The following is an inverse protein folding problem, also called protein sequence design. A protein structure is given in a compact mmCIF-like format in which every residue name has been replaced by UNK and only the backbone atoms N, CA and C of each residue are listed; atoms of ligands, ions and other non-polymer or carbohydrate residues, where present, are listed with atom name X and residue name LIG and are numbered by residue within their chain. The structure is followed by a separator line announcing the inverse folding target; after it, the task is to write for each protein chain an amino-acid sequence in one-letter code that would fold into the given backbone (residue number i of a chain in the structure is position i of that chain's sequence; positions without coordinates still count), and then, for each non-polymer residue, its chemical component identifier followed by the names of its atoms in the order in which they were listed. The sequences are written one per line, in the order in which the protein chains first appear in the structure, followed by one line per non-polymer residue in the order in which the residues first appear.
data_IF_019454332664
#
_entry.id   IF_019454332664
#
_cell.length_a   1.000
_cell.length_b   1.000
_cell.length_c   1.000
_cell.angle_alpha   90.00
_cell.angle_beta   90.00
_cell.angle_gamma   90.00
#
_symmetry.space_group_name_H-M   'P 1'
#
loop_
_entity.id
_entity.type
_entity.pdbx_description
1 polymer ?
#
# COMPACT_ATOMS: atom_id res chain seq x y z
N UNK A 1 17.50 18.94 -15.91
CA UNK A 1 18.14 17.93 -16.30
C UNK A 1 19.09 17.45 -15.64
N UNK A 2 19.13 16.29 -14.46
CA UNK A 2 20.25 15.95 -13.69
C UNK A 2 21.43 15.52 -14.09
N UNK A 3 22.51 15.91 -13.64
CA UNK A 3 23.94 15.48 -13.67
C UNK A 3 24.40 15.72 -13.12
N UNK A 4 25.94 15.00 -12.77
CA UNK A 4 26.77 15.10 -12.20
C UNK A 4 28.49 15.66 -12.46
N UNK A 5 28.35 16.87 -11.18
CA UNK A 5 29.82 17.80 -11.74
C UNK A 5 30.21 17.41 -10.12
N UNK A 6 31.68 17.10 -10.25
CA UNK A 6 32.67 17.21 -9.13
C UNK A 6 32.43 16.22 -7.83
N UNK A 7 31.72 15.13 -8.25
CA UNK A 7 31.19 14.20 -7.58
C UNK A 7 29.96 14.14 -6.73
N UNK A 8 29.16 15.63 -7.18
CA UNK A 8 27.94 16.13 -6.57
C UNK A 8 26.76 16.00 -7.54
N UNK A 9 25.89 15.40 -7.19
CA UNK A 9 24.33 15.43 -8.01
C UNK A 9 23.99 16.35 -8.04
N UNK A 10 23.50 16.98 -9.24
CA UNK A 10 22.86 18.67 -9.65
C UNK A 10 22.01 18.27 -10.61
N UNK A 11 20.66 19.28 -9.91
CA UNK A 11 19.92 19.22 -11.24
C UNK A 11 19.46 20.82 -11.74
N UNK A 12 19.38 21.80 -12.71
CA UNK A 12 19.56 22.32 -13.68
C UNK A 12 18.09 22.41 -13.51
N UNK A 13 17.37 23.92 -13.24
CA UNK A 13 16.41 24.41 -12.86
C UNK A 13 15.79 25.50 -14.19
N UNK A 14 16.68 25.57 -15.05
CA UNK A 14 17.08 26.48 -15.75
C UNK A 14 17.74 28.14 -15.47
N UNK A 15 18.09 28.71 -16.85
CA UNK A 15 19.01 30.07 -16.54
C UNK A 15 20.60 29.69 -16.04
N UNK A 16 21.37 30.79 -16.50
CA UNK A 16 22.82 30.20 -16.42
C UNK A 16 23.49 30.01 -15.19
N UNK A 17 22.90 30.09 -14.39
CA UNK A 17 23.64 29.76 -12.53
C UNK A 17 22.42 29.24 -11.72
N UNK A 18 21.93 28.53 -12.18
CA UNK A 18 20.50 28.20 -11.44
C UNK A 18 20.48 26.69 -11.04
N UNK A 19 21.91 25.86 -10.75
CA UNK A 19 22.38 24.76 -10.56
C UNK A 19 21.60 24.42 -9.15
N UNK A 20 21.42 23.61 -9.00
CA UNK A 20 21.05 22.94 -7.00
C UNK A 20 21.66 21.63 -6.31
N UNK A 21 21.94 21.16 -6.09
CA UNK A 21 22.46 19.95 -5.00
C UNK A 21 20.84 19.48 -5.54
N UNK A 22 20.92 18.21 -6.19
CA UNK A 22 19.72 17.12 -6.66
C UNK A 22 20.14 15.82 -5.16
N UNK A 23 19.22 15.75 -4.57
CA UNK A 23 18.93 14.50 -3.54
C UNK A 23 17.54 13.59 -4.13
N UNK A 24 18.87 12.27 -4.00
CA UNK A 24 17.82 10.67 -4.90
C UNK A 24 16.89 10.39 -4.04
N UNK A 25 16.38 11.21 -2.85
CA UNK A 25 15.61 10.51 -2.12
C UNK A 25 14.29 11.42 -2.18
N UNK A 26 14.50 12.95 -3.27
CA UNK A 26 13.35 13.57 -3.39
C UNK A 26 12.36 13.25 -3.82
N UNK A 27 11.07 13.51 -3.32
CA UNK A 27 10.17 13.87 -4.00
C UNK A 27 9.16 15.05 -4.42
N UNK A 28 8.64 14.82 -5.21
CA UNK A 28 7.67 16.18 -5.99
C UNK A 28 6.43 15.79 -5.97
N UNK A 29 5.48 16.55 -5.54
CA UNK A 29 4.00 16.36 -5.43
C UNK A 29 3.60 18.13 -5.92
N UNK A 30 2.90 17.65 -7.26
CA UNK A 30 2.03 18.59 -7.77
C UNK A 30 0.18 18.34 -7.10
N UNK A 31 -0.64 19.39 -6.86
CA UNK A 31 -2.09 19.59 -6.45
C UNK A 31 -2.50 20.18 -7.04
N UNK A 32 -4.01 20.35 -7.44
CA UNK A 32 -4.98 20.98 -8.23
C UNK A 32 -6.11 21.20 -7.79
N UNK A 33 -7.04 22.57 -7.40
CA UNK A 33 -8.23 22.01 -6.88
C UNK A 33 -9.30 22.11 -8.13
N UNK A 34 -8.34 22.16 -9.36
CA UNK A 34 -9.03 22.45 -10.61
C UNK A 34 -10.05 21.13 -10.80
N UNK A 35 -11.34 20.91 -11.36
CA UNK A 35 -12.09 19.99 -11.05
C UNK A 35 -11.63 19.66 -12.80
N UNK A 36 -11.31 17.94 -13.19
CA UNK A 36 -11.24 17.68 -14.16
C UNK A 36 -9.98 18.90 -15.37
N UNK A 37 -9.21 18.67 -14.78
CA UNK A 37 -8.36 19.87 -15.80
C UNK A 37 -7.80 19.47 -17.12
N UNK A 38 -8.05 19.89 -18.06
CA UNK A 38 -7.22 19.12 -19.68
C UNK A 38 -5.99 19.40 -19.47
N UNK A 39 -5.19 18.34 -19.09
CA UNK A 39 -3.92 18.80 -19.51
C UNK A 39 -3.55 18.33 -20.90
N UNK A 40 -2.58 18.93 -21.52
CA UNK A 40 -1.92 18.53 -22.71
C UNK A 40 -0.65 17.16 -22.81
N UNK A 41 -0.39 16.43 -23.98
CA UNK A 41 -0.47 14.97 -24.05
C UNK A 41 1.16 14.73 -23.13
N UNK A 42 1.79 16.30 -23.37
CA UNK A 42 3.07 16.18 -23.36
C UNK A 42 3.05 16.70 -21.37
N UNK A 43 2.06 16.66 -21.11
CA UNK A 43 1.97 17.08 -19.48
C UNK A 43 2.20 15.94 -18.73
N UNK A 44 1.00 14.90 -19.26
CA UNK A 44 0.67 13.36 -19.28
C UNK A 44 1.74 12.39 -19.78
N UNK A 45 3.01 12.85 -20.51
CA UNK A 45 3.89 11.95 -20.18
C UNK A 45 4.92 11.99 -19.57
N UNK A 46 5.02 13.59 -18.93
CA UNK A 46 6.47 13.93 -17.92
C UNK A 46 5.84 13.74 -16.56
N UNK A 47 4.10 13.37 -16.17
CA UNK A 47 3.85 13.38 -14.97
C UNK A 47 2.29 12.58 -14.85
N UNK A 48 2.59 11.73 -13.26
CA UNK A 48 1.53 10.98 -13.29
C UNK A 48 0.50 11.50 -12.57
N UNK A 49 -0.80 11.71 -13.85
CA UNK A 49 -1.84 12.42 -12.99
C UNK A 49 -2.70 11.44 -12.55
N UNK A 50 -3.00 11.85 -10.91
CA UNK A 50 -3.76 11.16 -9.90
C UNK A 50 -5.07 11.91 -9.79
N UNK A 51 -5.91 11.08 -10.41
CA UNK A 51 -7.58 11.76 -9.81
C UNK A 51 -8.11 11.36 -8.72
N UNK A 52 -8.74 12.98 -7.99
CA UNK A 52 -9.13 12.28 -6.65
C UNK A 52 -10.85 13.11 -6.35
N UNK A 53 -11.00 13.11 -8.01
CA UNK A 53 -12.75 12.73 -7.93
C UNK A 53 -13.93 12.30 -7.33
N UNK A 54 -14.55 12.86 -6.25
CA UNK A 54 -15.28 11.70 -5.19
C UNK A 54 -16.68 11.13 -6.51
N UNK A 55 -16.61 9.82 -6.34
CA UNK A 55 -17.56 9.63 -7.20
C UNK A 55 -19.19 9.58 -6.13
N UNK A 56 -19.90 9.94 -7.48
CA UNK A 56 -20.95 9.35 -6.07
C UNK A 56 -21.23 8.13 -5.48
N UNK A 57 -21.04 7.07 -5.65
CA UNK A 57 -21.04 5.62 -4.96
C UNK A 57 -20.06 5.63 -3.55
N UNK A 58 -19.32 6.14 -3.91
CA UNK A 58 -18.25 6.77 -2.74
C UNK A 58 -18.63 7.53 -1.52
N UNK A 59 -19.22 8.75 -2.33
CA UNK A 59 -20.04 9.53 -1.67
C UNK A 59 -21.10 9.08 -0.72
N UNK A 60 -22.03 7.58 -1.29
CA UNK A 60 -23.00 7.46 -0.65
C UNK A 60 -22.61 6.74 0.43
N UNK A 61 -21.57 5.76 0.13
CA UNK A 61 -21.20 5.28 1.24
C UNK A 61 -20.57 5.90 2.46
N UNK A 62 -19.84 7.16 2.20
CA UNK A 62 -18.98 8.04 3.23
C UNK A 62 -20.29 8.16 3.94
N UNK A 63 -21.74 8.80 3.38
CA UNK A 63 -23.01 9.46 3.76
C UNK A 63 -23.15 8.61 4.47
N UNK A 64 -23.63 6.76 4.19
CA UNK A 64 -24.32 5.75 4.96
C UNK A 64 -23.44 5.55 6.29
N UNK A 65 -21.90 5.50 6.06
CA UNK A 65 -21.08 5.29 7.50
C UNK A 65 -21.05 6.39 8.63
N UNK A 66 -21.47 7.27 7.87
CA UNK A 66 -22.00 8.11 8.97
C UNK A 66 -22.80 8.50 9.99
N UNK A 67 -24.04 8.13 8.73
CA UNK A 67 -25.47 7.66 9.30
C UNK A 67 -25.24 6.62 10.37
N UNK A 68 -25.09 5.66 10.49
CA UNK A 68 -25.04 4.60 11.02
C UNK A 68 -23.96 4.90 11.96
N UNK A 69 -23.40 4.92 12.33
CA UNK A 69 -22.33 6.01 13.23
C UNK A 69 -23.40 6.46 14.38
N UNK A 70 -24.05 6.96 13.80
CA UNK A 70 -24.97 8.18 14.90
C UNK A 70 -26.00 7.02 15.57
N UNK A 71 -26.93 6.40 14.11
CA UNK A 71 -28.07 5.72 14.80
C UNK A 71 -27.60 4.04 15.09
N UNK A 72 -26.50 3.63 15.02
CA UNK A 72 -25.75 2.36 15.65
C UNK A 72 -24.22 2.14 15.79
N UNK A 73 -23.56 2.95 16.22
CA UNK A 73 -22.52 3.36 16.56
C UNK A 73 -21.52 1.49 17.49
N UNK A 74 -22.45 0.61 17.80
CA UNK A 74 -22.12 -0.76 18.51
C UNK A 74 -21.82 -1.42 17.25
N UNK A 75 -22.66 -1.40 15.93
CA UNK A 75 -22.59 -2.10 14.54
C UNK A 75 -21.17 -1.47 14.03
N UNK A 76 -21.17 -0.34 13.75
CA UNK A 76 -19.76 0.93 13.51
C UNK A 76 -18.27 -0.14 13.94
N UNK A 77 -18.49 -0.28 14.96
CA UNK A 77 -17.54 -0.75 16.38
C UNK A 77 -17.14 -1.67 16.13
N UNK A 78 -17.92 -2.51 15.69
CA UNK A 78 -17.76 -4.27 15.78
C UNK A 78 -17.48 -4.42 13.83
N UNK A 79 -17.66 -3.64 12.77
CA UNK A 79 -17.33 -3.50 11.60
C UNK A 79 -15.65 -2.83 11.65
N UNK A 80 -15.22 -2.17 12.59
CA UNK A 80 -13.78 -1.21 12.71
C UNK A 80 -12.93 -2.35 13.32
N UNK A 81 -13.75 -3.21 13.76
CA UNK A 81 -12.69 -4.40 14.93
C UNK A 81 -12.52 -5.54 13.49
N UNK A 82 -13.55 -5.82 13.09
CA UNK A 82 -13.36 -7.16 12.06
C UNK A 82 -12.03 -6.58 11.35
N UNK A 83 -12.25 -5.92 10.26
CA UNK A 83 -11.44 -5.06 9.49
C UNK A 83 -9.89 -4.49 10.35
N UNK A 84 -9.87 -4.26 11.41
CA UNK A 84 -8.72 -4.40 12.01
C UNK A 84 -8.11 -5.81 12.18
N UNK A 85 -8.93 -6.68 12.24
CA UNK A 85 -8.48 -8.01 12.67
C UNK A 85 -8.20 -9.10 11.24
N UNK A 86 -9.10 -8.68 10.36
CA UNK A 86 -8.75 -8.95 8.97
C UNK A 86 -7.36 -8.50 8.39
N UNK A 87 -6.94 -6.78 8.63
CA UNK A 87 -5.54 -6.22 8.34
C UNK A 87 -4.12 -6.86 9.56
N UNK A 88 -4.81 -7.85 10.47
CA UNK A 88 -3.59 -7.90 11.15
C UNK A 88 -3.41 -9.75 10.87
N UNK A 89 -4.53 -10.47 10.21
CA UNK A 89 -4.40 -11.73 10.32
C UNK A 89 -3.82 -11.58 8.58
N UNK A 90 -3.83 -11.13 7.84
CA UNK A 90 -3.42 -11.00 6.59
C UNK A 90 -1.74 -10.19 6.60
N UNK A 91 -1.37 -9.49 7.99
CA UNK A 91 -0.24 -9.65 8.15
C UNK A 91 0.49 -10.77 8.57
N UNK A 92 -0.14 -11.69 9.44
CA UNK A 92 0.27 -12.68 10.02
C UNK A 92 0.61 -13.48 8.87
N UNK A 93 -0.50 -14.06 7.99
CA UNK A 93 -0.15 -14.87 7.00
C UNK A 93 0.74 -14.45 5.89
N UNK A 94 1.35 -13.32 5.72
CA UNK A 94 2.52 -12.59 4.75
C UNK A 94 4.00 -13.31 5.25
N UNK A 95 3.84 -12.95 6.86
CA UNK A 95 5.09 -13.18 8.02
C UNK A 95 4.93 -14.73 7.85
N UNK A 96 4.17 -15.83 7.70
CA UNK A 96 4.09 -17.12 7.78
C UNK A 96 4.81 -17.47 6.47
N UNK A 97 4.40 -16.86 5.44
CA UNK A 97 4.89 -17.47 4.24
C UNK A 97 6.21 -16.61 3.93
N UNK A 98 6.58 -15.80 4.17
CA UNK A 98 7.87 -15.45 4.32
C UNK A 98 9.37 -16.39 5.01
N UNK A 99 8.24 -16.20 6.09
CA UNK A 99 8.85 -17.40 7.23
C UNK A 99 9.45 -18.95 6.91
N UNK A 100 8.68 -19.41 5.70
CA UNK A 100 8.14 -20.65 5.51
C UNK A 100 9.59 -20.56 3.21
N UNK A 101 9.30 -19.12 3.15
CA UNK A 101 10.36 -19.40 1.96
C UNK A 101 11.71 -19.15 2.87
N UNK A 102 12.18 -18.51 3.84
CA UNK A 102 13.38 -18.17 4.63
C UNK A 102 13.96 -19.86 5.63
N UNK A 103 12.61 -20.26 5.72
CA UNK A 103 13.44 -21.82 5.88
C UNK A 103 13.38 -22.89 4.85
N UNK A 104 12.74 -22.42 3.96
CA UNK A 104 13.13 -23.70 2.77
C UNK A 104 14.49 -23.42 1.87
N UNK A 105 14.77 -21.76 2.37
CA UNK A 105 16.08 -20.87 1.29
C UNK A 105 17.36 -21.59 2.37
N UNK A 106 16.83 -21.97 3.86
CA UNK A 106 18.08 -22.18 4.66
C UNK A 106 18.21 -24.14 4.86
N UNK A 107 16.89 -24.93 4.88
CA UNK A 107 17.02 -26.08 4.74
C UNK A 107 18.18 -27.44 3.76
N UNK A 108 19.45 -27.43 4.63
CA UNK A 108 19.62 -28.70 4.42
C UNK A 108 19.40 -29.81 4.30
N UNK A 109 19.09 -30.27 3.50
CA UNK A 109 18.32 -31.80 3.68
C UNK A 109 17.12 -32.17 2.95
N UNK A 110 15.82 -32.94 3.14
CA UNK A 110 15.16 -33.45 2.96
C UNK A 110 14.16 -32.54 3.83
N UNK A 111 13.31 -31.94 3.25
CA UNK A 111 12.36 -30.78 3.59
C UNK A 111 10.94 -31.14 4.42
N UNK A 112 11.03 -32.42 4.04
CA UNK A 112 9.59 -33.29 4.81
C UNK A 112 10.36 -33.59 6.16
N UNK A 113 11.62 -33.41 6.26
CA UNK A 113 11.59 -33.96 7.47
C UNK A 113 11.63 -32.69 8.29
N UNK A 114 11.41 -31.41 8.44
CA UNK A 114 11.60 -30.02 9.07
C UNK A 114 10.46 -29.66 9.58
N UNK A 115 10.08 -30.41 11.19
CA UNK A 115 9.36 -30.05 12.05
C UNK A 115 8.48 -28.80 11.99
N UNK A 116 9.72 -27.36 11.72
CA UNK A 116 9.67 -26.04 11.96
C UNK A 116 8.56 -25.49 10.51
N UNK A 117 8.91 -26.24 9.81
CA UNK A 117 8.42 -26.16 7.99
C UNK A 117 7.25 -26.06 8.53
N UNK A 118 6.62 -27.67 8.53
CA UNK A 118 5.31 -28.44 8.71
C UNK A 118 4.29 -27.49 9.64
N UNK A 119 5.07 -27.24 10.57
CA UNK A 119 4.43 -26.39 11.45
C UNK A 119 3.82 -24.95 11.35
N UNK A 120 4.84 -24.12 11.04
CA UNK A 120 4.89 -22.75 9.90
C UNK A 120 3.35 -23.20 8.99
N UNK A 121 3.48 -23.86 7.78
CA UNK A 121 2.45 -24.27 6.98
C UNK A 121 0.99 -24.66 7.61
N UNK A 122 1.09 -25.13 8.77
CA UNK A 122 -0.07 -25.51 9.33
C UNK A 122 -0.99 -24.36 9.94
N UNK A 123 -0.52 -23.47 10.35
CA UNK A 123 -0.33 -22.36 11.29
C UNK A 123 -1.05 -21.16 9.51
N UNK A 124 -0.51 -20.96 8.63
CA UNK A 124 -0.59 -20.18 7.85
C UNK A 124 -1.72 -21.16 6.82
N UNK A 125 -1.91 -21.90 6.66
CA UNK A 125 -3.55 -22.81 6.36
C UNK A 125 -4.81 -22.35 6.98
N UNK A 126 -4.64 -22.52 8.83
CA UNK A 126 -5.71 -22.13 9.72
C UNK A 126 -5.61 -21.01 9.79
N UNK A 127 -4.96 -19.79 9.58
CA UNK A 127 -5.24 -18.24 9.34
C UNK A 127 -5.76 -18.44 8.34
N UNK A 128 -5.39 -18.78 6.95
CA UNK A 128 -5.85 -18.50 5.88
C UNK A 128 -7.69 -18.86 5.61
N UNK A 129 -7.54 -20.18 5.88
CA UNK A 129 -9.09 -20.68 6.36
C UNK A 129 -9.74 -19.75 7.26
N UNK A 130 -8.97 -18.81 8.71
CA UNK A 130 -10.33 -18.17 9.48
C UNK A 130 -10.49 -16.69 8.66
N UNK A 131 -9.59 -16.33 8.10
CA UNK A 131 -9.42 -15.01 6.85
C UNK A 131 -10.53 -14.89 5.93
N UNK A 132 -10.73 -16.54 5.13
CA UNK A 132 -11.83 -16.87 4.30
C UNK A 132 -13.21 -16.66 5.00
N UNK A 133 -13.08 -17.22 6.36
CA UNK A 133 -14.23 -17.45 6.64
C UNK A 133 -14.94 -15.97 7.73
N UNK A 134 -14.25 -14.93 7.93
CA UNK A 134 -14.05 -13.82 8.56
C UNK A 134 -14.57 -12.83 7.19
N UNK A 135 -14.00 -13.17 6.04
CA UNK A 135 -14.34 -12.11 4.84
C UNK A 135 -15.56 -12.20 3.70
N UNK A 136 -16.09 -13.63 4.57
CA UNK A 136 -18.13 -14.05 4.15
C UNK A 136 -19.00 -13.98 5.08
N UNK A 137 -18.24 -13.55 6.50
CA UNK A 137 -19.79 -13.06 7.28
C UNK A 137 -19.84 -11.29 7.33
#
# INVERSE_FOLDING_TARGET
QIYTDNGRTLINLGGPNNAVDYDKMFRFYMTTELSNPQYLPEVCIQATVINFTVTMPGLEEQMLGDVVSIIRAELEESKNKIIQNVAEDGKKLKQYEDGILEDLETAEGNILDNQRVISSLRKAQNTSELLTKRLLE
#
